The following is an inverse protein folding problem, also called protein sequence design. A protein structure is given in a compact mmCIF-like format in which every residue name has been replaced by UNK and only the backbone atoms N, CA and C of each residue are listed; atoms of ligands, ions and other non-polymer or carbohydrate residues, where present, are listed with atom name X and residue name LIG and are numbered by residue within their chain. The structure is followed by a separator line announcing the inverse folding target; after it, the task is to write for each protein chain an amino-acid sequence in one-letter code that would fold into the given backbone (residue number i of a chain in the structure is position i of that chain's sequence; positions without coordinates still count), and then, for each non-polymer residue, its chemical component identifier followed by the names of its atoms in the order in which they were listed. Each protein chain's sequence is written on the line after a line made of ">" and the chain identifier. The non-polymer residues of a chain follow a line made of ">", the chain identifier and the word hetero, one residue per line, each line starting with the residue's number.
data_IF_876837182330
#
_entry.id   IF_876837182330
#
_cell.length_a   1.000
_cell.length_b   1.000
_cell.length_c   1.000
_cell.angle_alpha   90.00
_cell.angle_beta   90.00
_cell.angle_gamma   90.00
#
_symmetry.space_group_name_H-M   'P 1'
#
loop_
_entity.id
_entity.type
_entity.pdbx_description
1 polymer ?
#
# COMPACT_ATOMS: atom_id res chain seq x y z
N UNK A 1 -7.40 -49.70 18.45
CA UNK A 1 -6.23 -49.47 18.67
C UNK A 1 -5.52 -48.64 17.34
N UNK A 2 -6.08 -48.03 16.33
CA UNK A 2 -6.14 -47.39 14.84
C UNK A 2 -4.53 -46.52 14.94
N UNK A 3 -4.00 -46.66 14.85
CA UNK A 3 -2.58 -46.00 14.68
C UNK A 3 -2.15 -45.57 13.51
N UNK A 4 -2.61 -46.33 12.58
CA UNK A 4 -2.80 -45.90 10.89
C UNK A 4 -3.29 -44.75 10.44
N UNK A 5 -4.11 -44.54 11.17
CA UNK A 5 -4.81 -42.86 10.92
C UNK A 5 -4.31 -41.91 11.07
N UNK A 6 -3.32 -41.69 12.29
CA UNK A 6 -2.15 -40.73 12.51
C UNK A 6 -1.46 -40.25 11.05
N UNK A 7 -0.28 -40.73 10.56
CA UNK A 7 -0.11 -39.78 9.28
C UNK A 7 -0.71 -39.23 8.16
N UNK A 8 -2.21 -39.70 8.09
CA UNK A 8 -3.46 -39.12 7.03
C UNK A 8 -3.93 -37.92 7.73
N UNK A 9 -3.71 -37.65 9.20
CA UNK A 9 -4.48 -36.69 10.01
C UNK A 9 -3.08 -35.71 9.88
N UNK A 10 -1.79 -35.72 8.89
CA UNK A 10 -0.89 -34.56 9.45
C UNK A 10 -0.59 -34.47 7.64
N UNK A 11 -1.01 -34.68 7.06
CA UNK A 11 -0.44 -33.95 5.29
C UNK A 11 -1.57 -33.27 5.26
N UNK A 12 -2.79 -33.12 5.80
CA UNK A 12 -3.78 -31.90 5.43
C UNK A 12 -3.07 -30.30 5.73
N UNK A 13 -1.72 -30.40 6.76
CA UNK A 13 -1.22 -29.26 7.22
C UNK A 13 -0.34 -28.60 6.22
N UNK A 14 0.09 -28.80 5.53
CA UNK A 14 0.94 -28.05 4.52
C UNK A 14 -0.06 -26.67 4.40
N UNK A 15 0.65 -25.96 5.09
CA UNK A 15 0.53 -24.42 5.24
C UNK A 15 -0.03 -23.97 3.65
N UNK A 16 -1.54 -23.77 3.73
CA UNK A 16 -1.90 -22.74 3.04
C UNK A 16 -1.12 -21.40 2.98
N UNK A 17 -0.10 -21.04 2.56
CA UNK A 17 0.47 -19.33 2.69
C UNK A 17 -0.08 -19.04 1.50
N UNK A 18 -1.56 -18.28 2.28
CA UNK A 18 -2.04 -17.54 1.40
C UNK A 18 -1.01 -15.86 0.93
N UNK A 19 -1.12 -16.29 -0.46
CA UNK A 19 -0.22 -15.14 -1.17
C UNK A 19 -0.17 -13.78 -0.21
N UNK A 20 -0.01 -13.06 -0.19
CA UNK A 20 0.42 -12.29 1.34
C UNK A 20 0.70 -10.97 0.33
N UNK A 21 -0.12 -10.84 -0.67
CA UNK A 21 -0.65 -9.11 -1.73
C UNK A 21 -0.31 -8.04 -0.30
N UNK A 22 0.97 -7.31 -0.30
CA UNK A 22 0.82 -6.19 0.37
C UNK A 22 1.19 -4.85 -0.05
N UNK A 23 0.57 -3.86 -0.17
CA UNK A 23 1.17 -2.59 -0.48
C UNK A 23 1.34 -1.68 0.72
N UNK A 24 2.82 -1.58 0.48
CA UNK A 24 3.00 -0.27 1.91
C UNK A 24 3.08 0.83 1.58
N UNK A 25 2.37 1.97 2.70
CA UNK A 25 3.24 3.27 2.13
C UNK A 25 3.34 4.03 3.42
N UNK A 26 4.99 5.21 3.09
CA UNK A 26 4.93 6.13 3.81
C UNK A 26 5.11 7.31 3.59
N UNK A 27 4.40 8.57 4.02
CA UNK A 27 4.67 10.06 3.60
C UNK A 27 5.46 10.87 4.63
N UNK A 28 6.36 10.84 4.63
CA UNK A 28 6.97 12.02 5.78
C UNK A 28 7.40 13.68 4.96
N UNK A 29 6.93 14.25 5.96
CA UNK A 29 7.03 15.65 5.94
C UNK A 29 8.12 16.55 6.80
N UNK A 30 8.78 17.75 6.06
CA UNK A 30 9.66 19.01 7.12
C UNK A 30 9.05 20.03 6.11
N UNK A 31 8.71 20.60 7.45
CA UNK A 31 8.41 22.41 7.15
C UNK A 31 7.15 22.34 5.62
N UNK A 32 7.92 22.69 4.37
CA UNK A 32 7.72 22.67 3.32
C UNK A 32 7.65 21.68 2.11
N UNK A 33 8.28 20.82 2.53
CA UNK A 33 8.70 19.51 1.75
C UNK A 33 7.76 18.61 2.53
N UNK A 34 7.33 17.09 1.50
CA UNK A 34 6.76 15.83 1.70
C UNK A 34 7.82 14.68 0.95
N UNK A 35 7.92 13.97 1.32
CA UNK A 35 8.46 12.56 0.85
C UNK A 35 7.50 11.87 0.67
N UNK A 36 7.57 10.46 -0.57
CA UNK A 36 6.75 9.71 -0.72
C UNK A 36 7.56 8.45 -0.51
N UNK A 37 7.41 7.27 -0.31
CA UNK A 37 7.67 6.01 -0.95
C UNK A 37 6.26 4.72 -0.68
N UNK A 38 6.91 4.07 -1.48
CA UNK A 38 5.90 3.02 -1.38
C UNK A 38 6.30 1.56 -1.80
N UNK A 39 6.32 0.47 -1.72
CA UNK A 39 6.49 -1.10 -1.58
C UNK A 39 5.51 -2.11 -2.16
N UNK A 40 5.27 -2.34 -3.15
CA UNK A 40 4.38 -3.18 -3.70
C UNK A 40 5.05 -4.09 -4.77
N UNK A 41 4.44 -5.32 -5.12
CA UNK A 41 5.08 -6.42 -5.92
C UNK A 41 4.04 -5.72 -7.70
N UNK A 42 3.73 -4.61 -7.67
CA UNK A 42 3.21 -3.74 -8.77
C UNK A 42 4.59 -2.82 -9.14
N UNK A 43 4.86 -2.99 -10.86
CA UNK A 43 6.27 -2.41 -11.47
C UNK A 43 5.84 -1.32 -11.59
N UNK A 44 6.78 0.15 -11.33
CA UNK A 44 6.98 1.10 -11.13
C UNK A 44 5.69 2.18 -10.72
N UNK A 45 4.91 1.57 -9.52
CA UNK A 45 4.10 1.64 -8.72
C UNK A 45 4.09 3.66 -7.96
N UNK A 46 5.45 3.66 -8.01
CA UNK A 46 5.97 5.28 -8.12
C UNK A 46 5.66 6.38 -8.99
N UNK A 47 5.74 5.47 -9.94
CA UNK A 47 5.12 6.70 -10.98
C UNK A 47 3.62 6.98 -10.85
N UNK A 48 3.00 5.96 -10.42
CA UNK A 48 1.81 5.66 -10.74
C UNK A 48 1.11 6.23 -9.41
N UNK A 49 1.26 6.40 -8.05
CA UNK A 49 0.23 6.68 -6.61
C UNK A 49 1.48 7.69 -6.17
N UNK A 50 2.44 8.18 -6.36
CA UNK A 50 3.29 9.09 -5.25
C UNK A 50 3.53 9.87 -5.96
N UNK A 51 2.50 11.16 -5.04
CA UNK A 51 2.20 12.49 -5.12
C UNK A 51 2.64 13.26 -4.33
N UNK A 52 3.70 14.48 -4.64
CA UNK A 52 4.37 15.48 -3.30
C UNK A 52 4.19 16.93 -4.60
N UNK A 53 3.69 17.34 -3.75
CA UNK A 53 3.94 19.16 -4.41
C UNK A 53 4.80 19.84 -3.05
N UNK A 54 5.25 20.71 -3.45
CA UNK A 54 5.86 21.34 -2.39
C UNK A 54 5.26 22.91 -1.74
N UNK A 55 5.44 23.02 -0.82
CA UNK A 55 4.22 23.99 0.04
C UNK A 55 2.77 23.44 0.29
N UNK A 56 2.46 22.60 -0.96
CA UNK A 56 0.84 21.73 -0.48
C UNK A 56 1.16 20.31 0.24
N UNK A 57 1.97 19.61 0.34
CA UNK A 57 1.76 18.27 0.79
C UNK A 57 2.23 16.95 -0.01
N UNK A 58 1.93 16.03 0.34
CA UNK A 58 1.83 14.64 -0.39
C UNK A 58 0.63 13.70 -0.69
N UNK A 59 0.23 12.91 -1.53
CA UNK A 59 -0.59 12.14 -1.04
C UNK A 59 -0.40 10.33 -1.69
N UNK A 60 -0.92 9.67 -0.92
CA UNK A 60 -0.36 8.23 -1.69
C UNK A 60 -1.65 7.29 -1.72
N UNK A 61 -2.24 6.80 -3.08
CA UNK A 61 -3.65 5.94 -2.77
C UNK A 61 -3.25 4.58 -2.57
N UNK A 62 -3.33 3.57 -2.29
CA UNK A 62 -3.27 1.90 -2.58
C UNK A 62 -4.98 1.71 -2.73
N UNK A 63 -4.40 0.09 -2.47
CA UNK A 63 -5.83 -0.87 -3.23
C UNK A 63 -5.59 -0.58 -5.26
N UNK A 64 -6.71 -0.37 -6.03
CA UNK A 64 -6.71 -0.43 -7.08
C UNK A 64 -5.59 0.82 -7.91
N UNK A 65 -4.69 1.24 -8.66
CA UNK A 65 -4.28 2.25 -9.45
C UNK A 65 -5.17 2.73 -9.94
N UNK A 66 -5.26 4.29 -9.49
CA UNK A 66 -6.41 5.56 -10.13
C UNK A 66 -5.77 6.90 -10.46
N UNK A 67 -4.57 6.98 -11.26
CA UNK A 67 -3.40 8.36 -10.83
C UNK A 67 -4.75 9.59 -11.19
N UNK A 68 -5.36 9.49 -11.32
CA UNK A 68 -6.43 11.09 -11.30
C UNK A 68 -6.82 11.27 -9.43
N UNK A 69 -6.85 10.31 -8.74
CA UNK A 69 -6.62 10.23 -7.23
C UNK A 69 -5.26 11.43 -6.61
N UNK A 70 -4.48 11.81 -7.39
CA UNK A 70 -3.27 12.04 -6.67
C UNK A 70 -3.47 13.91 -7.05
N UNK A 71 -3.40 14.24 -8.07
CA UNK A 71 -4.02 15.61 -8.48
C UNK A 71 -5.13 16.17 -7.38
N UNK A 72 -6.43 15.48 -7.43
CA UNK A 72 -7.19 15.47 -6.55
C UNK A 72 -6.66 15.85 -5.49
N UNK A 73 -6.24 14.63 -4.18
CA UNK A 73 -5.51 14.63 -3.64
C UNK A 73 -5.19 16.00 -2.85
N UNK A 74 -4.29 16.22 -3.64
CA UNK A 74 -2.72 17.68 -3.72
C UNK A 74 -4.30 18.55 -3.88
N UNK A 75 -5.10 18.61 -4.52
CA UNK A 75 -5.87 20.14 -4.43
C UNK A 75 -6.74 20.24 -3.92
N UNK A 76 -7.19 19.13 -2.70
CA UNK A 76 -7.94 19.38 -1.22
C UNK A 76 -6.97 19.55 -0.74
N UNK A 77 -5.67 19.84 -0.53
CA UNK A 77 -4.62 19.79 0.28
C UNK A 77 -3.87 21.32 -0.05
N UNK A 78 -3.88 21.95 -0.71
CA UNK A 78 -3.91 23.01 -1.20
C UNK A 78 -5.00 24.28 -0.70
N UNK A 79 -6.12 23.39 -0.47
CA UNK A 79 -7.10 24.43 0.62
C UNK A 79 -7.34 24.38 2.25
N UNK A 80 -6.32 23.24 2.57
CA UNK A 80 -5.82 23.40 3.71
C UNK A 80 -6.83 22.37 4.92
N UNK A 81 -7.57 21.28 3.20
CA UNK A 81 -8.29 20.56 3.78
C UNK A 81 -8.23 19.04 4.53
N UNK A 82 -8.19 18.88 5.21
CA UNK A 82 -7.98 16.46 5.42
C UNK A 82 -8.64 16.13 4.09
N UNK A 83 -7.17 14.83 3.92
CA UNK A 83 -8.25 14.12 2.18
C UNK A 83 -8.11 12.59 3.03
N UNK A 84 -9.06 12.04 3.40
CA UNK A 84 -9.02 10.84 4.33
C UNK A 84 -8.84 9.54 2.96
#
# INVERSE_FOLDING_TARGET
>A
MRWWLVPLALTGLLATTALAGATFSIIACDRDRCGVAVATNNLAVGASVDYAQAGVGAVVTQFETNPAMGPKGLAVRSQGLMVQ
#
